data_IF_784451354015
#
_entry.id   IF_784451354015
#
_cell.length_a   1.000
_cell.length_b   1.000
_cell.length_c   1.000
_cell.angle_alpha   90.00
_cell.angle_beta   90.00
_cell.angle_gamma   90.00
#
_symmetry.space_group_name_H-M   'P 1'
#
loop_
_entity.id
_entity.type
_entity.pdbx_description
1 polymer ?
#
# COMPACT_ATOMS: atom_id res chain seq x y z
N UNK A 1 -8.65 -13.29 0.12
CA UNK A 1 -7.54 -12.02 0.84
C UNK A 1 -7.98 -12.28 2.74
N UNK A 2 -6.89 -13.09 2.99
CA UNK A 2 -6.58 -12.98 4.16
C UNK A 2 -5.43 -12.20 4.66
N UNK A 3 -5.08 -11.69 4.19
CA UNK A 3 -3.53 -11.32 4.79
C UNK A 3 -3.25 -9.94 4.59
N UNK A 4 -4.04 -9.28 3.79
CA UNK A 4 -4.43 -8.00 3.68
C UNK A 4 -4.69 -6.98 5.14
N UNK A 5 -3.95 -6.46 5.49
CA UNK A 5 -3.85 -5.65 6.81
C UNK A 5 -3.86 -3.37 6.05
N UNK A 6 -4.79 -2.75 6.81
CA UNK A 6 -5.14 -1.86 6.68
C UNK A 6 -4.69 -1.02 7.63
N UNK A 7 -3.72 0.09 7.56
CA UNK A 7 -3.66 0.82 8.77
C UNK A 7 -4.47 1.98 8.58
N UNK A 8 -5.23 2.56 9.76
CA UNK A 8 -6.11 3.43 9.89
C UNK A 8 -5.67 4.07 11.75
N UNK A 9 -6.07 5.56 11.21
CA UNK A 9 -5.89 6.26 12.42
C UNK A 9 -7.06 6.17 13.06
N UNK A 10 -8.54 6.01 13.24
CA UNK A 10 -9.10 5.51 14.43
C UNK A 10 -9.30 4.18 14.83
N UNK A 11 -9.22 3.03 14.06
CA UNK A 11 -9.52 1.75 14.58
C UNK A 11 -8.00 1.09 14.38
N UNK A 12 -7.22 1.79 14.35
CA UNK A 12 -5.65 0.68 14.58
C UNK A 12 -5.28 -0.31 13.55
N UNK A 13 -5.68 -1.12 13.19
CA UNK A 13 -5.55 -1.87 12.39
C UNK A 13 -7.33 -2.43 11.14
N UNK A 14 -7.34 -2.12 10.70
CA UNK A 14 -8.42 -3.05 9.81
C UNK A 14 -8.26 -3.89 8.71
N UNK A 15 -8.69 -5.54 8.78
CA UNK A 15 -8.80 -6.46 7.74
C UNK A 15 -9.47 -5.74 6.54
N UNK A 16 -9.06 -6.84 5.21
CA UNK A 16 -10.18 -6.51 4.27
C UNK A 16 -12.03 -6.12 4.21
N UNK A 17 -12.54 -7.15 5.36
CA UNK A 17 -13.88 -6.63 5.53
C UNK A 17 -14.09 -6.58 6.63
N UNK A 18 -14.11 -5.53 7.05
CA UNK A 18 -14.02 -5.50 8.33
C UNK A 18 -14.85 -3.75 8.35
N UNK A 19 -15.98 -3.53 8.52
CA UNK A 19 -17.20 -2.61 8.97
C UNK A 19 -16.08 -1.10 9.42
N UNK A 20 -16.61 -0.34 8.77
CA UNK A 20 -16.25 0.84 9.61
C UNK A 20 -17.32 1.96 8.78
N UNK A 21 -17.39 2.98 9.81
CA UNK A 21 -18.05 4.44 10.09
C UNK A 21 -17.57 5.17 9.18
N UNK A 22 -18.09 6.23 8.49
CA UNK A 22 -17.48 7.44 8.17
C UNK A 22 -16.60 8.60 8.96
N UNK A 23 -15.83 8.29 8.62
CA UNK A 23 -15.24 9.62 9.84
C UNK A 23 -14.00 10.27 8.59
N UNK A 24 -13.78 11.59 9.25
CA UNK A 24 -11.86 12.19 8.38
C UNK A 24 -11.03 12.12 9.67
N UNK A 25 -10.34 11.40 9.61
CA UNK A 25 -9.29 11.94 10.60
C UNK A 25 -8.08 11.10 10.31
N UNK A 26 -6.72 12.44 10.52
CA UNK A 26 -5.69 11.94 9.54
C UNK A 26 -4.47 11.79 10.82
N UNK A 27 -3.69 10.27 10.45
CA UNK A 27 -2.42 10.51 11.07
C UNK A 27 -1.83 11.16 11.92
N UNK A 28 -1.34 12.62 11.12
CA UNK A 28 -0.85 13.95 11.88
C UNK A 28 -1.41 14.86 12.45
N UNK A 29 -2.80 14.11 12.59
CA UNK A 29 -3.45 14.93 13.58
C UNK A 29 -3.33 15.56 14.71
N UNK A 30 -2.77 16.52 15.42
CA UNK A 30 -2.22 16.64 16.68
C UNK A 30 -3.35 17.44 17.84
N UNK A 31 -3.27 17.08 19.38
CA UNK A 31 -4.52 17.02 20.18
C UNK A 31 -5.78 16.36 19.72
N UNK A 32 -5.88 15.00 19.45
CA UNK A 32 -7.05 14.66 19.31
C UNK A 32 -7.19 13.76 20.33
N UNK A 33 -5.83 13.56 21.24
CA UNK A 33 -5.89 12.18 22.12
C UNK A 33 -6.36 13.63 23.55
N UNK A 34 -7.57 13.03 24.20
CA UNK A 34 -8.18 14.25 25.38
C UNK A 34 -6.92 13.45 26.95
N UNK A 35 -6.73 14.46 27.54
CA UNK A 35 -6.13 13.75 28.97
C UNK A 35 -6.78 12.65 30.19
N UNK A 36 -6.24 11.63 29.54
CA UNK A 36 -6.52 10.28 30.45
C UNK A 36 -6.25 8.64 29.68
N UNK A 37 -5.90 8.89 28.59
CA UNK A 37 -5.22 7.66 27.78
C UNK A 37 -4.13 7.14 28.99
N UNK A 38 -3.11 6.09 28.70
CA UNK A 38 -2.19 5.75 29.11
C UNK A 38 -1.45 6.04 28.98
N UNK A 39 -0.72 6.73 29.37
CA UNK A 39 1.01 7.69 29.60
C UNK A 39 0.70 9.05 28.46
N UNK A 40 0.91 9.70 29.37
CA UNK A 40 2.00 10.78 29.73
C UNK A 40 2.44 11.72 27.93
N UNK A 41 1.88 12.87 27.74
CA UNK A 41 2.80 13.33 26.89
C UNK A 41 3.43 12.09 25.14
N UNK A 42 1.94 11.85 25.22
CA UNK A 42 2.13 11.19 23.66
C UNK A 42 1.54 12.53 22.27
N UNK A 43 2.44 12.75 21.89
CA UNK A 43 2.68 13.78 20.28
C UNK A 43 1.89 13.69 19.70
N UNK A 44 1.24 12.31 19.14
CA UNK A 44 0.51 11.70 17.51
C UNK A 44 -0.14 10.95 17.79
N UNK A 45 -1.70 10.39 17.41
CA UNK A 45 -1.89 9.30 16.76
C UNK A 45 -0.86 8.41 16.36
N UNK A 46 0.44 8.28 15.69
CA UNK A 46 1.26 6.81 15.75
C UNK A 46 1.37 6.64 16.70
N UNK A 47 2.28 7.31 17.11
CA UNK A 47 2.62 7.18 18.51
C UNK A 47 1.78 6.53 19.93
N UNK A 48 0.71 6.77 19.61
CA UNK A 48 -0.74 6.30 20.61
C UNK A 48 -1.02 4.93 20.27
N UNK A 49 -1.01 4.29 18.19
CA UNK A 49 -1.23 2.93 18.17
C UNK A 49 0.05 2.26 18.21
N UNK A 50 1.06 2.89 18.42
CA UNK A 50 2.25 2.33 18.50
C UNK A 50 2.25 0.83 19.03
N UNK A 51 2.13 0.57 19.83
CA UNK A 51 2.15 -0.47 21.03
C UNK A 51 1.17 -1.64 20.99
N UNK A 52 0.02 -1.09 20.71
CA UNK A 52 -1.46 -1.80 20.02
C UNK A 52 -1.51 -2.49 19.06
N UNK A 53 -0.89 -1.51 17.98
CA UNK A 53 -0.70 -2.71 16.90
C UNK A 53 0.75 -3.07 16.69
N UNK A 54 1.77 -3.08 17.05
CA UNK A 54 2.54 -4.05 16.52
C UNK A 54 2.31 -5.18 17.93
N UNK A 55 1.51 -5.31 19.07
CA UNK A 55 0.88 -6.68 19.42
C UNK A 55 0.55 -7.00 18.54
N UNK A 56 -0.63 -6.57 18.39
CA UNK A 56 -1.54 -6.85 16.92
C UNK A 56 -1.42 -8.00 16.42
N UNK A 57 -0.03 -7.16 15.42
CA UNK A 57 0.30 -7.61 14.16
C UNK A 57 1.04 -8.72 14.99
N UNK A 58 2.14 -8.53 15.75
CA UNK A 58 2.90 -9.84 16.02
C UNK A 58 2.04 -10.75 16.45
N UNK A 59 1.08 -10.71 17.13
CA UNK A 59 0.13 -12.41 17.83
C UNK A 59 -0.44 -12.88 16.66
N UNK A 60 -0.70 -12.00 15.42
CA UNK A 60 -1.23 -12.45 14.37
C UNK A 60 -0.46 -13.48 13.38
N UNK A 61 0.93 -12.67 13.09
CA UNK A 61 2.24 -13.59 12.40
C UNK A 61 3.12 -14.26 13.14
N UNK A 62 2.83 -14.55 14.61
CA UNK A 62 3.19 -15.69 15.25
C UNK A 62 2.55 -17.18 14.59
N UNK A 63 3.80 -18.07 14.31
CA UNK A 63 3.34 -19.02 13.63
C UNK A 63 2.68 -19.97 15.04
N UNK A 64 1.83 -20.71 14.32
CA UNK A 64 0.74 -21.53 15.05
C UNK A 64 1.26 -23.06 15.59
N UNK A 65 2.43 -23.45 14.70
CA UNK A 65 2.65 -24.52 14.55
C UNK A 65 4.69 -24.37 13.94
N UNK A 66 5.27 -25.35 14.85
CA UNK A 66 6.79 -25.45 14.33
C UNK A 66 7.16 -26.17 13.41
N UNK A 67 6.16 -26.18 12.49
CA UNK A 67 6.31 -26.72 10.72
C UNK A 67 5.97 -25.29 9.79
N UNK A 68 5.61 -24.43 10.42
CA UNK A 68 5.58 -23.14 9.45
C UNK A 68 6.85 -22.42 9.19
N UNK A 69 7.28 -22.18 7.81
CA UNK A 69 8.19 -21.78 7.57
C UNK A 69 7.52 -20.03 7.71
N UNK A 70 8.81 -19.46 7.97
CA UNK A 70 8.61 -17.90 8.61
C UNK A 70 7.77 -17.21 7.92
N UNK A 71 7.15 -16.31 8.67
CA UNK A 71 6.08 -15.33 8.05
C UNK A 71 7.04 -14.44 7.96
N UNK A 72 6.66 -13.64 6.21
CA UNK A 72 6.77 -12.56 5.64
C UNK A 72 5.68 -11.26 5.68
N UNK A 73 6.44 -10.42 5.93
CA UNK A 73 5.41 -9.07 6.39
C UNK A 73 6.05 -7.91 5.14
N UNK A 74 4.95 -7.70 4.37
CA UNK A 74 5.40 -6.80 3.09
C UNK A 74 4.80 -5.36 3.42
N UNK A 75 5.50 -4.64 3.64
CA UNK A 75 5.41 -3.42 3.69
C UNK A 75 4.88 -2.17 2.69
N UNK A 76 3.70 -1.63 2.37
CA UNK A 76 3.19 -0.98 1.14
C UNK A 76 2.99 0.40 2.13
N UNK A 77 2.75 0.22 2.85
CA UNK A 77 2.02 1.35 3.95
C UNK A 77 3.15 2.89 3.46
N UNK A 78 2.42 3.72 3.73
CA UNK A 78 3.32 5.38 3.26
C UNK A 78 4.41 5.32 4.94
N UNK A 79 5.19 6.20 4.98
CA UNK A 79 6.38 5.82 6.15
C UNK A 79 5.56 6.86 7.48
N UNK A 80 4.73 7.39 6.77
CA UNK A 80 3.26 8.39 7.97
C UNK A 80 2.57 7.14 8.68
N UNK A 81 1.87 6.13 7.91
CA UNK A 81 1.08 5.16 8.91
C UNK A 81 2.05 4.26 9.24
N UNK A 82 3.33 3.64 8.51
CA UNK A 82 4.06 2.37 8.99
C UNK A 82 4.64 3.14 10.25
N UNK A 83 4.93 4.26 10.59
CA UNK A 83 5.27 4.73 11.84
C UNK A 83 4.56 4.52 13.08
N UNK A 84 3.45 3.74 12.63
CA UNK A 84 2.54 3.54 13.84
C UNK A 84 3.07 1.96 14.34
N UNK A 85 3.69 1.30 13.84
CA UNK A 85 4.48 -0.13 13.94
C UNK A 85 5.95 -0.01 13.88
N UNK A 86 6.42 -0.40 15.39
CA UNK A 86 7.97 -0.08 16.09
C UNK A 86 8.86 -1.49 15.08
N UNK A 87 7.69 -2.10 14.39
CA UNK A 87 8.75 -3.42 13.62
C UNK A 87 8.94 -2.89 12.41
N UNK A 88 8.08 -2.15 11.55
CA UNK A 88 8.42 -1.24 10.46
C UNK A 88 9.18 -0.13 10.09
N UNK A 89 9.89 -0.02 11.04
CA UNK A 89 11.02 1.48 11.68
C UNK A 89 12.28 1.62 9.99
N UNK A 90 11.96 2.94 9.57
CA UNK A 90 12.84 3.58 8.90
C UNK A 90 13.51 2.71 7.55
N UNK A 91 12.66 1.89 6.03
CA UNK A 91 13.34 2.24 4.97
C UNK A 91 13.22 3.51 4.26
N UNK A 92 14.05 4.09 3.43
CA UNK A 92 13.32 5.13 3.02
C UNK A 92 12.90 4.72 1.84
N UNK A 93 11.38 5.16 1.32
CA UNK A 93 10.66 5.35 0.29
C UNK A 93 10.66 6.28 -0.61
N UNK A 94 11.56 6.45 -1.61
CA UNK A 94 11.40 6.99 -2.38
C UNK A 94 10.55 7.39 -3.39
N UNK A 95 9.58 8.57 -3.76
CA UNK A 95 9.08 9.01 -5.20
C UNK A 95 7.68 8.73 -5.03
N UNK A 96 6.93 10.20 -5.61
CA UNK A 96 6.05 10.71 -5.73
C UNK A 96 4.91 9.34 -6.51
N UNK A 97 5.53 8.44 -7.06
CA UNK A 97 4.27 7.37 -7.98
C UNK A 97 3.87 6.26 -7.16
N UNK A 98 4.76 6.12 -6.22
CA UNK A 98 4.63 5.24 -4.83
C UNK A 98 3.15 4.33 -4.61
N UNK A 99 2.16 5.51 -4.21
CA UNK A 99 0.91 5.40 -4.14
C UNK A 99 0.09 4.30 -5.04
N UNK A 100 0.12 4.65 -6.21
CA UNK A 100 -1.15 3.62 -7.40
C UNK A 100 0.14 2.50 -7.66
N UNK A 101 1.36 2.39 -7.69
CA UNK A 101 2.45 1.04 -7.44
C UNK A 101 1.88 0.46 -6.07
N UNK A 102 1.55 0.67 -5.03
CA UNK A 102 1.43 0.63 -3.96
C UNK A 102 -0.16 -0.40 -3.93
N UNK A 103 -0.82 0.48 -4.68
CA UNK A 103 -2.39 -0.10 -4.44
C UNK A 103 -2.15 -1.44 -5.62
N UNK A 104 -1.52 -1.00 -6.65
CA UNK A 104 -0.97 -2.20 -7.80
C UNK A 104 -0.57 -3.45 -7.31
N UNK A 105 0.64 -3.10 -5.97
CA UNK A 105 1.15 -4.07 -6.04
C UNK A 105 0.28 -5.25 -4.72
N UNK A 106 -0.63 -4.63 -3.97
CA UNK A 106 -1.84 -4.83 -3.23
C UNK A 106 -2.44 -5.53 -3.71
N UNK A 107 -3.27 -5.10 -5.00
CA UNK A 107 -4.25 -6.03 -6.04
C UNK A 107 -3.35 -7.28 -6.84
N UNK A 108 -2.16 -7.08 -7.33
CA UNK A 108 -1.43 -8.11 -7.46
C UNK A 108 -1.43 -9.03 -6.55
N UNK A 109 -0.72 -9.43 -5.51
CA UNK A 109 -0.56 -9.71 -4.51
C UNK A 109 -1.81 -10.61 -4.14
N UNK A 110 -3.13 -10.56 -4.40
CA UNK A 110 -4.12 -10.77 -3.86
C UNK A 110 -4.85 -11.40 -5.02
N UNK A 111 -4.53 -10.94 -6.44
CA UNK A 111 -4.99 -11.88 -7.79
C UNK A 111 -4.58 -13.09 -8.05
N UNK A 112 -2.73 -13.11 -7.46
CA UNK A 112 -1.62 -13.98 -7.97
C UNK A 112 -1.77 -15.03 -6.34
N UNK A 113 -3.00 -14.82 -5.09
CA UNK A 113 -2.24 -15.66 -3.99
C UNK A 113 -0.79 -15.66 -3.82
N UNK A 114 -0.09 -14.55 -4.04
CA UNK A 114 1.30 -14.77 -4.05
C UNK A 114 1.64 -14.91 -1.96
N UNK A 115 2.47 -16.21 -2.02
CA UNK A 115 2.84 -16.93 -0.99
C UNK A 115 4.45 -16.47 -0.49
N UNK A 116 5.01 -16.44 -1.56
CA UNK A 116 6.64 -15.89 -1.34
C UNK A 116 7.31 -14.53 -1.87
N UNK A 117 8.30 -14.87 -1.08
CA UNK A 117 9.18 -13.55 -1.64
C UNK A 117 9.33 -13.73 -3.31
N UNK A 118 9.68 -14.51 -4.08
CA UNK A 118 9.63 -14.73 -5.12
C UNK A 118 8.40 -14.61 -5.93
N UNK A 119 7.03 -14.83 -5.54
CA UNK A 119 5.78 -14.20 -6.55
C UNK A 119 5.57 -12.76 -6.62
N UNK A 120 6.52 -11.96 -5.25
CA UNK A 120 6.21 -11.12 -4.72
C UNK A 120 7.38 -10.43 -5.74
N UNK A 121 8.57 -10.66 -6.13
CA UNK A 121 9.28 -10.21 -7.17
C UNK A 121 9.22 -10.19 -8.74
N UNK A 122 7.97 -10.81 -8.89
CA UNK A 122 7.26 -10.98 -10.36
C UNK A 122 6.43 -9.91 -10.97
N UNK A 123 6.19 -8.66 -9.80
CA UNK A 123 5.08 -8.03 -10.05
C UNK A 123 5.64 -7.30 -11.19
N UNK A 124 4.66 -6.88 -12.05
CA UNK A 124 4.95 -6.12 -12.81
C UNK A 124 3.85 -5.45 -14.03
N UNK A 125 3.03 -4.37 -12.97
CA UNK A 125 1.70 -4.02 -13.99
C UNK A 125 1.82 -2.27 -14.16
N UNK A 126 1.12 -1.88 -14.99
CA UNK A 126 0.70 -0.54 -15.31
C UNK A 126 2.11 0.00 -15.55
N UNK A 127 3.34 -0.77 -16.75
CA UNK A 127 4.80 -0.53 -16.16
C UNK A 127 5.62 -0.49 -15.14
N UNK A 128 5.11 -0.57 -14.23
CA UNK A 128 5.93 -0.30 -12.72
C UNK A 128 6.19 -1.84 -12.48
N UNK A 129 7.81 -1.65 -12.04
CA UNK A 129 8.72 -3.17 -11.75
C UNK A 129 9.38 -2.74 -10.22
N UNK A 130 9.22 -3.75 -9.65
CA UNK A 130 10.64 -3.77 -8.82
C UNK A 130 11.96 -3.39 -9.06
N UNK A 131 12.54 -2.62 -8.37
CA UNK A 131 13.91 -1.98 -8.67
C UNK A 131 14.99 -3.10 -7.76
N UNK A 132 15.87 -3.34 -8.01
CA UNK A 132 16.89 -3.83 -7.53
C UNK A 132 17.63 -3.20 -6.32
N UNK A 133 17.43 -3.00 -5.21
CA UNK A 133 18.03 -2.91 -3.75
C UNK A 133 19.62 -2.99 -3.36
N UNK A 134 19.45 -3.83 -3.97
CA UNK A 134 21.28 -4.80 -3.90
C UNK A 134 21.70 -5.80 -4.52
N UNK A 135 23.05 -6.55 -4.99
CA UNK A 135 23.01 -7.72 -5.35
C UNK A 135 23.30 -8.79 -4.15
N UNK A 136 22.61 -10.38 -4.57
CA UNK A 136 22.70 -10.96 -3.71
C UNK A 136 24.36 -11.44 -3.84
N UNK A 137 25.05 -12.55 -3.50
CA UNK A 137 26.48 -12.86 -3.10
C UNK A 137 26.12 -14.08 -4.47
N UNK A 138 25.12 -14.27 -5.33
CA UNK A 138 25.06 -15.04 -6.30
C UNK A 138 25.24 -14.29 -7.71
N UNK A 139 25.52 -13.13 -7.21
CA UNK A 139 25.00 -11.91 -8.94
C UNK A 139 23.73 -11.57 -9.35
N UNK A 140 22.73 -12.41 -8.57
CA UNK A 140 21.57 -12.02 -8.82
C UNK A 140 21.23 -10.58 -8.35
N UNK A 141 19.94 -10.50 -8.85
CA UNK A 141 19.37 -8.58 -8.12
C UNK A 141 18.80 -9.21 -7.12
N UNK A 142 18.86 -8.35 -6.35
CA UNK A 142 17.80 -8.26 -4.77
C UNK A 142 16.86 -7.51 -5.19
N UNK A 143 15.73 -7.60 -4.84
CA UNK A 143 14.37 -6.75 -5.11
C UNK A 143 13.66 -6.39 -4.06
N UNK A 144 14.18 -6.85 -2.82
CA UNK A 144 13.43 -6.23 -1.93
C UNK A 144 14.85 -5.96 -0.73
N UNK A 145 14.49 -4.77 -0.12
CA UNK A 145 15.48 -4.51 0.98
C UNK A 145 14.50 -5.57 2.67
N UNK A 146 15.45 -6.15 3.57
CA UNK A 146 14.90 -6.79 4.62
C UNK A 146 15.18 -5.57 5.40
N UNK A 147 14.19 -4.98 6.27
CA UNK A 147 13.68 -3.77 7.02
C UNK A 147 14.29 -4.20 8.09
N UNK A 148 13.84 -5.06 9.01
CA UNK A 148 13.74 -5.47 9.75
C UNK A 148 13.42 -7.72 10.22
N UNK A 149 13.77 -8.29 10.96
CA UNK A 149 13.73 -9.49 11.57
C UNK A 149 13.08 -9.48 13.19
N UNK A 150 11.75 -9.98 13.07
CA UNK A 150 11.26 -10.04 14.44
C UNK A 150 10.87 -10.90 15.11
N UNK A 151 11.21 -11.57 16.37
CA UNK A 151 11.50 -12.82 16.72
C UNK A 151 12.78 -13.69 16.04
N UNK A 152 12.52 -14.88 15.60
CA UNK A 152 12.93 -15.89 15.34
C UNK A 152 12.71 -16.19 13.58
N UNK A 153 11.60 -15.70 13.11
CA UNK A 153 10.39 -15.91 12.42
C UNK A 153 9.69 -15.03 11.27
N UNK A 154 9.94 -14.03 11.57
CA UNK A 154 8.98 -12.62 11.25
C UNK A 154 10.01 -12.03 10.37
N UNK A 155 9.82 -12.09 9.29
CA UNK A 155 10.79 -11.05 7.78
C UNK A 155 9.87 -9.59 7.38
N UNK A 156 10.86 -8.68 7.52
CA UNK A 156 10.14 -7.42 7.28
C UNK A 156 10.53 -6.82 5.94
N UNK A 157 9.86 -6.78 4.56
CA UNK A 157 10.54 -6.61 3.66
C UNK A 157 9.81 -5.72 3.15
N UNK A 158 10.96 -4.09 2.28
CA UNK A 158 10.20 -3.80 1.60
C UNK A 158 10.80 -3.38 0.34
N UNK A 159 9.91 -2.81 -0.42
CA UNK A 159 10.38 -3.00 -1.94
C UNK A 159 10.26 -1.30 -2.54
N UNK A 160 11.01 -1.48 -3.82
CA UNK A 160 11.19 0.08 -4.33
C UNK A 160 10.49 -0.63 -5.86
N UNK A 161 9.94 0.95 -5.70
CA UNK A 161 9.14 0.47 -7.31
C UNK A 161 9.64 1.65 -8.46
N UNK A 162 9.63 1.69 -9.75
CA UNK A 162 10.37 3.10 -10.56
C UNK A 162 9.28 1.81 -11.89
N UNK A 163 8.75 3.17 -12.02
CA UNK A 163 7.83 3.25 -13.74
C UNK A 163 8.91 3.05 -14.93
N UNK A 164 9.27 2.31 -16.09
CA UNK A 164 9.41 2.63 -17.04
C UNK A 164 9.27 3.57 -17.35
N UNK A 165 9.44 4.95 -18.30
CA UNK A 165 8.96 5.97 -18.70
C UNK A 165 8.87 5.52 -20.29
N UNK A 166 7.98 5.04 -20.29
CA UNK A 166 7.45 4.49 -21.79
C UNK A 166 8.15 5.98 -22.55
N UNK A 167 8.89 5.37 -24.09
CA UNK A 167 8.95 6.57 -24.68
C UNK A 167 7.93 7.13 -25.16
N UNK A 168 7.50 8.57 -25.20
CA UNK A 168 6.30 9.46 -25.30
C UNK A 168 5.48 8.72 -26.76
N UNK A 169 4.42 8.39 -26.97
CA UNK A 169 3.14 7.61 -27.50
C UNK A 169 3.58 8.15 -29.17
N UNK A 170 4.37 7.05 -30.07
CA UNK A 170 4.08 7.19 -31.42
C UNK A 170 3.42 7.86 -32.10
N UNK A 171 4.34 9.09 -32.98
CA UNK A 171 3.19 10.01 -33.84
C UNK A 171 2.31 9.33 -34.17
N UNK A 172 1.40 9.55 -33.62
CA UNK A 172 -0.01 8.75 -34.79
C UNK A 172 -0.56 10.16 -35.47
N UNK A 173 -0.04 9.43 -37.10
CA UNK A 173 0.02 10.14 -38.42
C UNK A 173 -2.33 10.49 -38.29
N UNK A 174 -2.53 11.92 -38.36
CA UNK A 174 -3.57 12.22 -38.60
C UNK A 174 -4.50 11.42 -39.50
N UNK A 175 -5.30 10.98 -39.83
CA UNK A 175 -6.04 10.29 -39.95
C UNK A 175 -7.73 10.98 -39.76
N UNK A 176 -7.68 12.07 -40.71
CA UNK A 176 -8.96 12.91 -40.22
C UNK A 176 -10.14 11.51 -40.28
N UNK A 177 -11.24 11.51 -40.04
CA UNK A 177 -12.69 10.68 -39.78
C UNK A 177 -12.87 12.38 -39.50
N UNK A 178 -14.07 12.13 -40.56
CA UNK A 178 -14.78 13.18 -40.72
C UNK A 178 -16.28 13.19 -40.08
N UNK A 179 -16.62 14.01 -38.92
CA UNK A 179 -17.59 13.68 -37.97
C UNK A 179 -18.84 13.79 -39.07
N UNK A 180 -19.60 13.41 -38.84
CA UNK A 180 -21.35 13.33 -39.21
C UNK A 180 -22.35 13.76 -37.71
N UNK A 181 -22.35 14.32 -37.28
CA UNK A 181 -22.98 14.45 -36.21
C UNK A 181 -24.21 15.31 -36.71
N UNK A 182 -25.70 14.66 -36.76
CA UNK A 182 -26.42 15.11 -37.01
C UNK A 182 -27.02 15.40 -35.62
N UNK A 183 -27.25 17.04 -35.61
CA UNK A 183 -27.92 17.44 -34.24
C UNK A 183 -29.50 17.45 -33.84
N UNK A 184 -29.58 16.75 -32.68
CA UNK A 184 -31.51 16.65 -32.20
C UNK A 184 -31.10 18.02 -31.42
N UNK A 185 -31.72 19.19 -32.18
CA UNK A 185 -32.59 20.34 -31.52
C UNK A 185 -33.83 19.91 -31.60
N UNK A 186 -34.05 20.28 -29.88
CA UNK A 186 -35.32 20.26 -29.41
C UNK A 186 -35.88 21.41 -28.73
N UNK A 187 -36.67 22.33 -29.94
CA UNK A 187 -36.86 23.62 -29.53
C UNK A 187 -38.14 23.40 -30.79
N UNK A 188 -39.26 23.31 -30.28
CA UNK A 188 -40.41 23.48 -31.34
C UNK A 188 -41.61 23.80 -29.75
N UNK A 189 -41.76 25.07 -29.43
CA UNK A 189 -43.00 25.83 -29.78
C UNK A 189 -44.28 25.40 -29.69
N UNK A 190 -45.40 24.99 -28.66
CA UNK A 190 -46.51 24.70 -28.66
C UNK A 190 -47.55 26.39 -28.45
N UNK A 191 -47.84 26.63 -29.16
CA UNK A 191 -49.01 27.76 -29.30
C UNK A 191 -49.54 27.19 -30.64
N UNK A 192 -51.27 27.40 -30.20
CA UNK A 192 -52.60 27.27 -30.99
C UNK A 192 -53.45 26.42 -30.83
N UNK A 193 -54.53 26.86 -30.20
CA UNK A 193 -55.66 28.05 -30.59
C UNK A 193 -57.03 27.99 -29.15
#
# INVERSE_FOLDING_TARGET
>A
MRHLYILDPVYGVLRSMERIQPYRLETGCKGVIEEGGPSTKKESLCSFWNESITAYMRNRMTPTSSVDCGSILVNVASDEYSSSIDILHKGRVVAVHTKRARGLMARYFAEQDAQSLSDVSEFGLEGYRCVAVGESGDGSKQLWETVNVVGENIQVVQMLFDRDVVPGPPSMAKTKRKDDYTECNSDKRIRSK
#
